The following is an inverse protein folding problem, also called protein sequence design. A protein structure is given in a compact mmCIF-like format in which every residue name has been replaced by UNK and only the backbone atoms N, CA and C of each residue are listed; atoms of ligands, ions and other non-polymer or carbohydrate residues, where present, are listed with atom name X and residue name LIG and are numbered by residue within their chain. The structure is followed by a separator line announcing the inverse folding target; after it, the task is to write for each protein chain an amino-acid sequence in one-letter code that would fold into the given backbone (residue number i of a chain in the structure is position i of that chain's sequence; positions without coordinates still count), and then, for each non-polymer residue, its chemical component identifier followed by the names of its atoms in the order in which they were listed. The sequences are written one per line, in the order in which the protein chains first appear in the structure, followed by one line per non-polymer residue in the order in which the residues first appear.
data_IF_700870460257
#
_entry.id   IF_700870460257
#
_cell.length_a   1.000
_cell.length_b   1.000
_cell.length_c   1.000
_cell.angle_alpha   90.00
_cell.angle_beta   90.00
_cell.angle_gamma   90.00
#
_symmetry.space_group_name_H-M   'P 1'
#
loop_
_entity.id
_entity.type
_entity.pdbx_description
1 polymer ?
#
# COMPACT_ATOMS: atom_id res chain seq x y z
N UNK A 1 12.55 5.40 -13.90
CA UNK A 1 13.22 7.07 -13.99
C UNK A 1 13.87 6.95 -12.41
N UNK A 2 14.49 8.13 -12.68
CA UNK A 2 15.37 7.98 -10.58
C UNK A 2 14.58 8.59 -9.79
N UNK A 3 13.01 8.94 -10.09
CA UNK A 3 12.70 8.92 -8.44
C UNK A 3 11.69 7.54 -8.20
N UNK A 4 11.39 6.64 -9.03
CA UNK A 4 10.93 5.82 -8.78
C UNK A 4 11.90 4.79 -8.09
N UNK A 5 12.96 4.36 -8.42
CA UNK A 5 14.45 3.85 -7.70
C UNK A 5 14.30 4.20 -6.31
N UNK A 6 14.03 5.40 -5.98
CA UNK A 6 14.39 6.72 -4.89
C UNK A 6 13.15 6.26 -3.68
N UNK A 7 11.97 5.98 -4.29
CA UNK A 7 10.73 5.94 -4.09
C UNK A 7 11.05 4.21 -2.71
N UNK A 8 10.94 3.43 -3.91
CA UNK A 8 10.98 2.34 -3.47
C UNK A 8 12.19 2.29 -2.77
N UNK A 9 13.55 2.75 -2.46
CA UNK A 9 14.68 2.74 -1.84
C UNK A 9 14.43 3.20 -0.08
N UNK A 10 13.55 4.43 -0.28
CA UNK A 10 13.22 4.84 1.11
C UNK A 10 12.23 3.72 1.90
N UNK A 11 10.96 3.23 0.58
CA UNK A 11 10.34 2.21 1.53
C UNK A 11 10.91 0.90 2.28
N UNK A 12 11.99 0.56 1.50
CA UNK A 12 12.94 -0.19 2.23
C UNK A 12 13.97 -0.12 2.82
N UNK A 13 14.11 1.15 3.07
CA UNK A 13 15.36 1.70 4.31
C UNK A 13 14.85 1.14 5.29
N UNK A 14 15.92 1.31 6.63
CA UNK A 14 15.72 0.72 7.88
C UNK A 14 14.95 1.98 8.88
N UNK A 15 15.39 3.33 8.14
CA UNK A 15 14.89 4.59 8.87
C UNK A 15 13.24 4.41 8.64
N UNK A 16 12.72 4.84 9.73
CA UNK A 16 10.79 4.12 9.39
C UNK A 16 10.59 6.17 9.06
N UNK A 17 11.27 7.22 9.07
CA UNK A 17 10.81 8.73 8.82
C UNK A 17 11.16 8.78 7.21
N UNK A 18 12.09 7.67 6.82
CA UNK A 18 12.54 7.76 4.80
C UNK A 18 11.26 6.90 4.40
N UNK A 19 10.62 5.57 5.35
CA UNK A 19 9.69 4.86 4.88
C UNK A 19 8.20 5.78 5.01
N UNK A 20 8.24 6.22 6.03
CA UNK A 20 7.13 7.58 6.45
C UNK A 20 6.83 8.46 5.15
N UNK A 21 8.04 9.08 4.76
CA UNK A 21 7.84 10.49 3.42
C UNK A 21 7.43 9.56 2.52
N UNK A 22 8.52 8.61 1.92
CA UNK A 22 8.13 7.12 1.03
C UNK A 22 6.89 7.18 0.80
N UNK A 23 6.07 6.76 1.64
CA UNK A 23 4.72 6.24 1.60
C UNK A 23 4.01 7.35 1.21
N UNK A 24 3.96 8.71 2.13
CA UNK A 24 3.74 10.06 1.66
C UNK A 24 3.26 10.82 -0.11
N UNK A 25 4.82 9.94 -0.08
CA UNK A 25 4.72 10.55 -1.91
C UNK A 25 3.84 9.65 -2.58
N UNK A 26 4.52 8.19 -2.32
CA UNK A 26 3.44 6.84 -2.79
C UNK A 26 2.32 7.42 -2.99
N UNK A 27 1.07 7.98 -1.77
CA UNK A 27 0.06 8.71 -1.68
C UNK A 27 -0.47 9.33 -2.97
N UNK A 28 0.37 10.62 -2.55
CA UNK A 28 0.05 11.40 -3.65
C UNK A 28 -0.45 10.99 -4.94
N UNK A 29 0.86 10.14 -5.30
CA UNK A 29 0.94 9.36 -6.49
C UNK A 29 -0.48 8.18 -6.81
N UNK A 30 -0.96 7.52 -6.06
CA UNK A 30 -1.75 6.53 -6.14
C UNK A 30 -3.28 7.59 -6.34
N UNK A 31 -3.30 8.37 -4.91
CA UNK A 31 -4.64 9.53 -5.46
C UNK A 31 -4.69 10.14 -6.68
N UNK A 32 -3.56 10.22 -7.64
CA UNK A 32 -3.62 10.87 -8.61
C UNK A 32 -4.28 9.80 -10.05
N UNK A 33 -4.03 8.90 -9.94
CA UNK A 33 -4.55 7.40 -10.86
C UNK A 33 -5.90 7.51 -9.97
N UNK A 34 -6.34 7.20 -8.51
CA UNK A 34 -7.03 6.67 -8.13
C UNK A 34 -8.37 7.93 -8.15
N UNK A 35 -8.44 9.10 -8.26
CA UNK A 35 -9.13 10.21 -8.95
C UNK A 35 -9.46 9.86 -10.58
N UNK A 36 -8.54 9.64 -11.28
CA UNK A 36 -8.61 9.11 -12.34
C UNK A 36 -9.85 8.08 -12.67
N UNK A 37 -9.61 7.00 -12.11
CA UNK A 37 -10.76 6.00 -11.73
C UNK A 37 -12.17 6.36 -11.54
N UNK A 38 -11.94 7.47 -10.57
CA UNK A 38 -13.33 7.82 -10.15
C UNK A 38 -14.48 8.39 -11.08
N UNK A 39 -13.10 9.17 -12.21
CA UNK A 39 -14.25 9.67 -13.47
C UNK A 39 -13.94 8.65 -14.52
N UNK A 40 -13.94 7.33 -14.32
CA UNK A 40 -14.14 6.23 -15.66
C UNK A 40 -12.77 6.84 -16.53
N UNK A 41 -11.77 7.45 -15.96
CA UNK A 41 -10.75 7.45 -16.86
C UNK A 41 -9.07 6.54 -16.64
N UNK A 42 -8.80 5.97 -17.21
CA UNK A 42 -7.47 5.02 -16.85
C UNK A 42 -6.17 5.62 -16.27
N UNK A 43 -5.70 4.99 -15.69
CA UNK A 43 -4.24 5.28 -14.83
C UNK A 43 -3.51 6.05 -16.12
N UNK A 44 -2.96 7.29 -15.28
CA UNK A 44 -1.92 8.00 -15.92
C UNK A 44 -0.61 8.02 -15.35
N UNK A 45 -0.08 7.88 -14.51
CA UNK A 45 0.92 7.40 -13.69
C UNK A 45 1.43 5.73 -13.73
N UNK A 46 0.17 5.04 -13.79
CA UNK A 46 0.36 3.63 -13.92
C UNK A 46 1.63 3.02 -12.90
N UNK A 47 1.20 3.13 -11.62
CA UNK A 47 2.22 3.25 -10.60
C UNK A 47 2.79 1.38 -10.51
N UNK A 48 1.72 0.76 -11.16
CA UNK A 48 1.44 -0.70 -11.06
C UNK A 48 2.58 -1.36 -12.16
N UNK A 49 3.01 0.05 -13.47
CA UNK A 49 4.12 -0.09 -14.09
C UNK A 49 5.46 0.73 -13.70
N UNK A 50 5.19 1.35 -12.68
CA UNK A 50 6.28 1.36 -12.20
C UNK A 50 7.28 0.25 -11.74
N UNK A 51 8.57 -0.16 -11.93
CA UNK A 51 9.19 -1.06 -11.70
C UNK A 51 9.84 -0.90 -10.14
N UNK A 52 9.53 -2.18 -9.25
CA UNK A 52 9.88 -2.05 -8.07
C UNK A 52 8.87 -1.52 -6.76
N UNK A 53 8.57 -0.35 -7.59
CA UNK A 53 7.21 0.65 -6.47
C UNK A 53 6.45 0.15 -5.78
N UNK A 54 5.12 -0.96 -6.41
CA UNK A 54 4.31 -1.40 -5.89
C UNK A 54 4.96 -2.08 -5.22
N UNK A 55 5.76 -3.02 -5.35
CA UNK A 55 6.21 -4.53 -4.55
C UNK A 55 7.21 -4.20 -3.32
N UNK A 56 7.87 -2.77 -3.41
CA UNK A 56 8.59 -2.12 -2.12
C UNK A 56 7.49 -1.41 -1.00
N UNK A 57 6.42 -1.13 -1.53
CA UNK A 57 5.21 -0.56 -0.61
C UNK A 57 4.88 -1.66 0.24
N UNK A 58 4.61 -2.84 -0.48
CA UNK A 58 3.76 -3.65 0.23
C UNK A 58 4.78 -4.60 0.93
N UNK A 59 6.07 -4.99 0.55
CA UNK A 59 6.89 -5.46 1.76
C UNK A 59 7.34 -4.40 2.43
N UNK A 60 7.31 -2.69 2.65
CA UNK A 60 7.18 -1.92 3.80
C UNK A 60 5.72 -2.20 4.50
N UNK A 61 5.34 -2.50 4.46
CA UNK A 61 3.52 -2.98 4.75
C UNK A 61 4.02 -4.06 5.64
N UNK A 62 4.27 -4.76 5.05
CA UNK A 62 4.44 -5.98 5.84
C UNK A 62 5.80 -6.30 7.06
N UNK A 63 6.91 -5.46 6.62
CA UNK A 63 8.22 -5.62 7.45
C UNK A 63 8.11 -4.28 8.60
N UNK A 64 7.03 -3.28 8.75
CA UNK A 64 7.16 -2.59 9.46
C UNK A 64 6.44 -2.84 10.96
N UNK A 65 7.22 -2.67 12.09
CA UNK A 65 6.97 -2.47 13.61
C UNK A 65 8.11 -1.77 14.26
N UNK A 66 8.10 -0.70 13.59
CA UNK A 66 8.88 0.49 14.78
C UNK A 66 7.72 1.69 14.93
N UNK A 67 6.94 1.95 13.82
CA UNK A 67 6.38 3.44 14.22
C UNK A 67 4.61 2.79 13.52
N UNK A 68 3.62 3.35 14.17
CA UNK A 68 2.16 3.46 14.22
C UNK A 68 1.58 4.57 12.66
N UNK A 69 2.59 5.70 12.91
CA UNK A 69 2.57 6.28 12.17
C UNK A 69 2.89 6.15 10.73
N UNK A 70 3.90 5.32 10.85
CA UNK A 70 4.66 5.18 9.35
C UNK A 70 3.64 3.43 8.81
N UNK A 71 2.90 3.07 9.96
CA UNK A 71 2.33 1.95 9.26
C UNK A 71 1.05 3.05 8.47
N UNK A 72 0.49 3.64 9.13
CA UNK A 72 -0.82 4.41 9.00
C UNK A 72 -0.80 5.06 7.41
N UNK A 73 0.31 5.54 7.39
CA UNK A 73 0.87 5.93 6.18
C UNK A 73 0.88 4.74 4.70
N UNK A 74 1.81 4.06 5.00
CA UNK A 74 1.67 2.67 4.13
C UNK A 74 0.12 1.89 4.19
N UNK A 75 -0.40 1.93 4.83
CA UNK A 75 -1.88 1.36 4.82
C UNK A 75 -2.21 2.41 3.91
N UNK A 76 -2.23 3.39 4.05
CA UNK A 76 -3.63 4.81 3.40
C UNK A 76 -2.69 4.57 1.74
N UNK A 77 -1.80 4.77 1.74
CA UNK A 77 -1.01 3.85 0.14
C UNK A 77 -1.34 3.14 -0.33
N UNK A 78 -1.53 2.04 -0.03
CA UNK A 78 -1.72 1.07 -0.51
C UNK A 78 -3.34 0.41 -0.33
N UNK A 79 -4.24 1.18 0.33
CA UNK A 79 -5.67 1.51 0.02
C UNK A 79 -6.12 2.26 -1.13
N UNK A 80 -5.21 3.23 -1.94
CA UNK A 80 -5.67 4.16 -2.39
C UNK A 80 -5.02 3.28 -4.03
N UNK A 81 -4.22 2.41 -4.08
CA UNK A 81 -3.84 1.23 -4.83
C UNK A 81 -4.57 0.81 -5.42
N UNK A 82 -5.72 0.25 -4.34
CA UNK A 82 -6.22 -1.14 -3.94
C UNK A 82 -7.80 -0.54 -4.58
N UNK A 83 -8.04 0.20 -3.93
CA UNK A 83 -9.84 1.19 -4.01
C UNK A 83 -10.02 1.23 -5.68
N UNK A 84 -11.21 0.92 -5.83
CA UNK A 84 -11.53 0.95 -7.15
C UNK A 84 -10.34 0.54 -8.17
N UNK A 85 -9.64 -0.09 -8.06
CA UNK A 85 -9.14 -0.78 -8.95
C UNK A 85 -9.12 -2.46 -9.56
N UNK A 86 -8.98 -2.17 -10.64
CA UNK A 86 -9.42 -3.80 -11.44
C UNK A 86 -8.80 -4.93 -10.37
N UNK A 87 -9.62 -5.68 -10.04
CA UNK A 87 -9.28 -7.04 -8.41
C UNK A 87 -8.64 -8.00 -9.20
N UNK A 88 -8.63 -8.36 -10.67
CA UNK A 88 -8.18 -9.25 -11.27
C UNK A 88 -6.47 -8.38 -11.72
N UNK A 89 -6.18 -6.87 -11.18
CA UNK A 89 -5.11 -5.96 -11.45
C UNK A 89 -3.75 -6.73 -10.92
N UNK A 90 -2.70 -6.41 -11.30
CA UNK A 90 -1.15 -6.89 -10.65
C UNK A 90 -1.41 -6.59 -9.52
N UNK A 91 -1.77 -5.82 -8.71
CA UNK A 91 -1.86 -5.20 -7.83
C UNK A 91 -2.45 -6.28 -6.75
N UNK A 92 -3.58 -6.17 -6.97
CA UNK A 92 -3.88 -7.54 -6.64
C UNK A 92 -4.00 -8.43 -6.16
N UNK A 93 -3.08 -9.66 -7.31
CA UNK A 93 -2.51 -10.29 -7.72
C UNK A 93 -1.19 -10.35 -6.46
N UNK A 94 -0.34 -9.10 -6.76
CA UNK A 94 0.96 -9.04 -5.67
C UNK A 94 0.26 -9.01 -4.24
N UNK A 95 -0.82 -8.34 -3.97
CA UNK A 95 -1.10 -8.64 -2.10
C UNK A 95 -1.72 -9.93 -1.75
N UNK A 96 -2.48 -10.50 -3.13
CA UNK A 96 -2.58 -12.07 -2.74
C UNK A 96 -1.25 -13.01 -2.59
N UNK A 97 -0.44 -12.89 -3.67
CA UNK A 97 1.19 -14.20 -3.92
C UNK A 97 2.06 -13.46 -2.87
N UNK A 98 1.80 -12.20 -1.88
CA UNK A 98 2.36 -12.04 -0.38
C UNK A 98 1.95 -12.31 0.96
N UNK A 99 0.39 -12.88 0.56
CA UNK A 99 0.03 -13.36 1.81
C UNK A 99 -0.42 -11.74 2.88
N UNK A 100 -0.46 -10.92 2.05
CA UNK A 100 -0.64 -9.43 3.08
C UNK A 100 -1.47 -9.10 4.10
N UNK A 101 -2.89 -10.14 3.86
CA UNK A 101 -3.85 -9.81 4.26
C UNK A 101 -3.91 -10.51 6.11
N UNK A 102 -3.12 -11.93 5.55
CA UNK A 102 -2.72 -12.30 6.60
C UNK A 102 -1.24 -11.78 7.75
N UNK A 103 -0.71 -11.24 6.95
CA UNK A 103 0.48 -9.87 7.44
C UNK A 103 -0.01 -9.06 8.31
N UNK A 104 -1.19 -8.45 8.28
CA UNK A 104 -2.55 -7.00 8.81
C UNK A 104 -2.32 -7.75 9.98
N UNK A 105 -3.46 -8.93 9.17
CA UNK A 105 -4.23 -9.62 10.51
C UNK A 105 -3.54 -9.80 11.81
N UNK A 106 -2.09 -10.11 11.61
CA UNK A 106 -1.23 -10.68 12.73
C UNK A 106 -0.39 -9.10 13.43
N UNK A 107 -0.45 -8.51 12.52
CA UNK A 107 -0.01 -7.05 12.93
C UNK A 107 -1.02 -6.21 14.00
N UNK A 108 -2.25 -6.81 13.49
CA UNK A 108 -3.33 -6.13 14.60
C UNK A 108 -3.35 -6.47 15.36
N UNK A 109 -2.50 -7.51 15.94
CA UNK A 109 -2.71 -8.72 17.29
C UNK A 109 -1.61 -7.70 18.19
N UNK A 110 -0.64 -6.94 17.32
CA UNK A 110 0.35 -6.22 18.73
C UNK A 110 0.12 -4.99 19.20
N UNK A 111 0.56 -4.64 20.57
CA UNK A 111 0.34 -3.67 21.38
C UNK A 111 1.24 -2.20 20.35
N UNK A 112 2.15 -2.36 19.63
CA UNK A 112 2.00 -0.98 18.85
C UNK A 112 1.21 -0.20 18.03
N UNK A 113 0.31 -1.30 17.29
CA UNK A 113 -0.53 -1.34 16.23
C UNK A 113 -2.01 -1.22 16.78
N UNK A 114 -2.45 -1.04 17.95
CA UNK A 114 -3.82 -1.11 18.55
C UNK A 114 -4.47 0.09 18.52
N UNK A 115 -5.77 0.06 17.99
CA UNK A 115 -5.85 1.07 17.53
C UNK A 115 -5.67 1.63 16.26
N UNK A 116 -5.49 0.67 15.14
CA UNK A 116 -5.08 1.56 14.16
C UNK A 116 -6.22 0.71 12.94
N UNK A 117 -7.20 1.61 12.71
CA UNK A 117 -8.15 1.28 11.65
C UNK A 117 -7.87 0.46 10.94
N UNK A 118 -6.98 1.15 9.65
CA UNK A 118 -6.96 1.24 8.38
C UNK A 118 -6.69 -0.38 8.21
N UNK A 119 -6.16 -1.12 9.24
CA UNK A 119 -5.78 -2.44 9.33
C UNK A 119 -6.67 -2.93 8.84
N UNK A 120 -8.31 -2.99 9.69
CA UNK A 120 -9.18 -3.51 9.30
C UNK A 120 -9.59 -2.93 8.40
N UNK A 121 -9.65 -2.35 7.46
CA UNK A 121 -10.49 -1.75 6.53
C UNK A 121 -9.98 -2.47 5.61
N UNK A 122 -8.38 -2.30 5.01
CA UNK A 122 -7.63 -3.04 4.10
C UNK A 122 -7.50 -4.39 4.05
N UNK A 123 -7.24 -4.90 5.91
CA UNK A 123 -7.38 -6.32 5.47
C UNK A 123 -8.35 -7.28 5.30
N UNK A 124 -9.62 -6.44 5.73
CA UNK A 124 -11.41 -7.35 6.16
C UNK A 124 -11.90 -6.72 5.11
N UNK A 125 -12.22 -5.55 4.79
CA UNK A 125 -12.83 -5.18 3.89
C UNK A 125 -12.43 -4.93 2.30
N UNK A 126 -11.17 -4.15 2.22
CA UNK A 126 -10.51 -4.66 0.97
C UNK A 126 -9.81 -5.46 0.53
N UNK A 127 -8.95 -6.26 1.13
CA UNK A 127 -8.35 -7.56 0.79
C UNK A 127 -9.34 -8.77 0.87
N UNK A 128 -10.81 -9.24 2.17
CA UNK A 128 -11.31 -9.78 2.23
C UNK A 128 -12.24 -10.43 1.72
N UNK A 129 -13.13 -8.98 1.60
CA UNK A 129 -14.56 -8.64 0.93
C UNK A 129 -14.41 -8.13 -0.75
N UNK A 130 -13.20 -6.97 -0.54
CA UNK A 130 -12.72 -6.76 -2.17
C UNK A 130 -12.53 -8.10 -3.55
N UNK A 131 -11.84 -8.94 -2.54
CA UNK A 131 -11.46 -10.06 -3.67
C UNK A 131 -12.53 -10.97 -4.00
N UNK A 132 -13.57 -10.88 -3.69
CA UNK A 132 -14.98 -11.08 -3.90
C UNK A 132 -15.90 -11.20 -4.63
N UNK A 133 -15.96 -9.48 -4.64
CA UNK A 133 -16.51 -8.58 -6.00
C UNK A 133 -15.95 -9.52 -7.08
#
# INVERSE_FOLDING_TARGET
MAFENLASSCLLAKDSNARFLASALVYDMALFDHNSRLEDEPDKLKISAMENLEAALIEAVINERESKETLHGLLLALGMLLYSADIEGSTWELCRAMDVRQALQEKGKMPLFKGETLIQEVAEELLGRGDKR
#
